data_IF_871917279011
#
_entry.id   IF_871917279011
#
_cell.length_a   1.000
_cell.length_b   1.000
_cell.length_c   1.000
_cell.angle_alpha   90.00
_cell.angle_beta   90.00
_cell.angle_gamma   90.00
#
_symmetry.space_group_name_H-M   'P 1'
#
loop_
_entity.id
_entity.type
_entity.pdbx_description
1 polymer ?
#
# COMPACT_ATOMS: atom_id res chain seq x y z
N UNK A 1 26.79 13.15 72.15
CA UNK A 1 26.34 12.44 70.44
C UNK A 1 27.42 13.54 70.05
N UNK A 2 28.26 13.14 69.15
CA UNK A 2 28.95 14.17 67.95
C UNK A 2 28.81 13.73 66.71
N UNK A 3 28.29 14.55 65.82
CA UNK A 3 28.03 14.36 64.62
C UNK A 3 29.42 14.49 63.85
N UNK A 4 29.45 13.59 63.05
CA UNK A 4 30.99 13.60 62.53
C UNK A 4 30.85 15.08 61.32
N UNK A 5 32.00 15.33 60.95
CA UNK A 5 32.48 16.63 60.48
C UNK A 5 31.84 16.00 58.83
N UNK A 6 31.28 17.11 58.36
CA UNK A 6 30.80 16.73 57.15
C UNK A 6 31.97 17.15 56.02
N UNK A 7 33.23 17.10 56.03
CA UNK A 7 34.47 17.05 55.18
C UNK A 7 34.44 16.85 53.41
N UNK A 8 33.08 17.28 52.93
CA UNK A 8 32.68 17.50 51.46
C UNK A 8 34.15 18.75 51.52
N UNK A 9 35.62 18.27 51.48
CA UNK A 9 36.17 19.51 51.46
C UNK A 9 36.73 20.26 50.36
N UNK A 10 37.03 21.70 50.20
CA UNK A 10 37.23 22.64 48.97
C UNK A 10 37.52 22.06 47.81
N UNK A 11 38.46 20.80 47.71
CA UNK A 11 38.92 20.32 46.19
C UNK A 11 37.97 19.45 45.73
N UNK A 12 36.98 18.81 46.71
CA UNK A 12 35.40 18.60 45.58
C UNK A 12 34.58 19.77 44.89
N UNK A 13 34.29 20.88 45.50
CA UNK A 13 33.72 21.75 45.01
C UNK A 13 34.41 22.48 43.77
N UNK A 14 35.66 22.84 43.78
CA UNK A 14 36.53 23.59 42.96
C UNK A 14 36.51 22.64 41.77
N UNK A 15 36.38 20.91 41.85
CA UNK A 15 36.34 20.06 41.02
C UNK A 15 35.15 19.85 40.07
N UNK A 16 33.38 19.81 40.91
CA UNK A 16 32.29 20.16 40.36
C UNK A 16 32.21 21.24 39.42
N UNK A 17 33.15 22.81 40.08
CA UNK A 17 32.94 24.13 39.80
C UNK A 17 33.46 23.92 38.04
N UNK A 18 34.57 23.42 38.14
CA UNK A 18 35.52 22.76 37.16
C UNK A 18 35.05 22.23 35.97
N UNK A 19 34.46 20.96 35.99
CA UNK A 19 33.74 20.52 35.16
C UNK A 19 32.31 21.29 34.34
N UNK A 20 31.63 21.77 35.46
CA UNK A 20 30.37 22.52 35.05
C UNK A 20 30.91 23.40 33.90
N UNK A 21 32.22 24.67 34.23
CA UNK A 21 32.34 25.23 33.49
C UNK A 21 33.32 25.04 31.82
N UNK A 22 33.49 23.85 32.73
CA UNK A 22 34.43 22.84 30.91
C UNK A 22 33.47 22.61 29.89
N UNK A 23 32.31 22.15 30.73
CA UNK A 23 30.91 21.39 30.30
C UNK A 23 29.87 22.96 29.34
N UNK A 24 29.91 23.88 30.11
CA UNK A 24 29.31 25.05 29.21
C UNK A 24 30.53 25.64 28.14
N UNK A 25 31.49 25.45 27.83
CA UNK A 25 32.36 26.15 27.63
C UNK A 25 32.61 25.29 26.11
N UNK A 26 32.91 23.84 26.43
CA UNK A 26 32.16 22.67 25.38
C UNK A 26 31.04 22.86 24.76
N UNK A 27 29.50 23.26 25.17
CA UNK A 27 28.42 23.67 25.24
C UNK A 27 28.65 24.30 23.98
N UNK A 28 29.06 25.60 24.70
CA UNK A 28 29.36 27.13 24.07
C UNK A 28 29.71 26.85 22.41
N UNK A 29 31.54 26.11 22.61
CA UNK A 29 31.88 26.11 21.60
C UNK A 29 31.16 25.04 20.02
N UNK A 30 30.50 23.98 20.41
CA UNK A 30 30.04 23.25 19.77
C UNK A 30 28.53 24.13 19.11
N UNK A 31 27.85 24.89 19.88
CA UNK A 31 26.91 25.66 19.45
C UNK A 31 27.56 26.83 18.33
N UNK A 32 27.95 27.78 19.13
CA UNK A 32 28.75 29.24 18.29
C UNK A 32 29.79 28.66 17.02
N UNK A 33 30.26 27.32 17.18
CA UNK A 33 31.18 27.16 15.95
C UNK A 33 31.14 25.97 15.49
N UNK A 34 30.00 25.71 15.28
CA UNK A 34 29.26 24.58 14.38
C UNK A 34 30.35 23.83 13.07
N UNK A 35 31.13 24.38 12.24
CA UNK A 35 32.00 23.87 11.87
C UNK A 35 33.21 23.24 12.12
N UNK A 36 33.72 23.71 13.60
CA UNK A 36 34.85 23.67 13.92
C UNK A 36 34.48 22.36 15.08
N UNK A 37 33.40 22.67 15.28
CA UNK A 37 33.50 21.22 16.59
C UNK A 37 32.66 19.61 15.92
N UNK A 38 32.42 20.18 14.88
CA UNK A 38 32.39 18.79 13.64
C UNK A 38 30.57 18.24 13.55
N UNK A 39 29.89 19.70 14.62
CA UNK A 39 28.31 19.18 14.58
C UNK A 39 27.60 19.67 13.36
N UNK A 40 28.19 20.64 12.25
CA UNK A 40 28.12 21.38 11.32
C UNK A 40 28.03 19.91 10.06
N UNK A 41 29.30 19.37 9.84
CA UNK A 41 29.64 18.01 9.34
C UNK A 41 28.19 16.82 9.50
N UNK A 42 28.16 16.62 11.00
CA UNK A 42 27.13 15.44 11.40
C UNK A 42 25.51 15.74 10.74
N UNK A 43 25.07 17.14 11.81
CA UNK A 43 23.96 17.83 10.67
C UNK A 43 24.03 17.77 9.55
N UNK A 44 24.87 18.11 8.97
CA UNK A 44 24.37 18.29 7.43
C UNK A 44 24.71 16.38 6.60
N UNK A 45 25.57 15.70 6.98
CA UNK A 45 25.13 14.42 6.70
C UNK A 45 24.41 13.07 7.49
N UNK A 46 23.40 13.99 8.90
CA UNK A 46 22.35 13.24 8.96
C UNK A 46 21.29 13.95 7.83
N UNK A 47 21.24 14.92 7.05
CA UNK A 47 20.34 15.47 6.89
C UNK A 47 20.24 15.30 5.14
N UNK A 48 21.06 14.83 4.86
CA UNK A 48 21.64 13.85 3.72
C UNK A 48 21.01 12.52 3.71
N UNK A 49 21.11 11.84 4.64
CA UNK A 49 20.68 10.51 5.08
C UNK A 49 19.55 10.50 4.85
N UNK A 50 19.20 11.66 5.69
CA UNK A 50 17.39 11.46 5.37
C UNK A 50 16.34 11.36 4.40
N UNK A 51 16.94 12.77 3.70
CA UNK A 51 16.55 13.06 2.21
C UNK A 51 17.09 11.78 1.39
N UNK A 52 18.42 10.73 1.20
CA UNK A 52 18.63 9.98 0.58
C UNK A 52 17.33 8.96 0.85
N UNK A 53 17.49 8.42 2.36
CA UNK A 53 16.49 7.45 3.03
C UNK A 53 15.14 7.70 2.54
N UNK A 54 14.13 8.87 2.48
CA UNK A 54 12.94 8.92 2.61
C UNK A 54 12.39 9.56 1.29
N UNK A 55 13.32 10.06 0.29
CA UNK A 55 12.88 10.81 -1.21
C UNK A 55 13.40 9.55 -1.77
N UNK A 56 14.80 9.39 -2.07
CA UNK A 56 15.43 8.83 -3.17
C UNK A 56 15.69 7.03 -3.34
N UNK A 57 15.92 6.65 -1.85
CA UNK A 57 15.32 4.98 -1.51
C UNK A 57 14.05 4.44 -2.37
N UNK A 58 12.78 5.46 -1.71
CA UNK A 58 11.54 4.98 -2.44
C UNK A 58 11.44 4.68 -3.81
N UNK A 59 12.00 5.82 -4.57
CA UNK A 59 11.90 5.82 -5.95
C UNK A 59 12.61 5.35 -6.40
N UNK A 60 13.96 4.67 -5.98
CA UNK A 60 14.79 3.43 -6.90
C UNK A 60 13.73 2.18 -6.31
N UNK A 61 13.10 2.05 -5.56
CA UNK A 61 12.78 0.82 -4.88
C UNK A 61 11.67 0.20 -5.72
N UNK A 62 10.76 1.46 -6.57
CA UNK A 62 9.66 0.37 -7.48
C UNK A 62 10.24 0.96 -8.52
N UNK A 63 9.60 -0.18 -9.68
CA UNK A 63 9.59 0.25 -11.05
C UNK A 63 8.33 0.54 -11.72
N UNK A 64 7.82 1.10 -12.83
CA UNK A 64 6.50 1.74 -13.13
C UNK A 64 6.36 0.64 -14.93
N UNK A 65 5.36 0.44 -14.49
CA UNK A 65 4.81 -0.62 -15.92
C UNK A 65 3.37 -0.56 -16.29
N UNK A 66 3.20 -0.66 -17.60
CA UNK A 66 1.63 -0.51 -18.17
C UNK A 66 1.01 -1.75 -18.24
N UNK A 67 -0.50 -1.77 -18.19
CA UNK A 67 -0.95 -2.75 -18.07
C UNK A 67 -0.74 -3.63 -19.46
N UNK A 68 -1.06 -4.52 -19.60
CA UNK A 68 -0.68 -4.99 -21.15
C UNK A 68 -1.96 -4.49 -21.97
N UNK A 69 -3.14 -3.96 -21.66
CA UNK A 69 -4.42 -3.32 -22.01
C UNK A 69 -4.59 -2.41 -21.28
N UNK A 70 -5.65 -1.60 -21.87
CA UNK A 70 -5.98 -0.31 -20.65
C UNK A 70 -7.49 -0.62 -20.51
N UNK A 71 -7.96 -1.11 -19.67
CA UNK A 71 -9.67 -1.66 -19.83
C UNK A 71 -10.46 -0.49 -18.73
N UNK A 72 -11.66 -0.01 -19.15
CA UNK A 72 -12.35 0.71 -19.11
C UNK A 72 -13.66 -0.23 -18.53
N UNK A 73 -13.33 0.46 -17.03
CA UNK A 73 -14.76 -0.04 -15.51
C UNK A 73 -16.04 0.57 -15.67
N UNK A 74 -15.63 2.19 -16.33
CA UNK A 74 -16.63 2.63 -16.16
C UNK A 74 -17.66 2.43 -17.44
N UNK A 75 -17.23 2.14 -18.69
CA UNK A 75 -18.44 1.36 -19.53
C UNK A 75 -18.98 0.23 -19.03
N UNK A 76 -18.02 -0.94 -18.70
CA UNK A 76 -18.75 -2.06 -17.82
C UNK A 76 -18.85 -2.19 -16.89
N UNK A 77 -19.61 -1.35 -16.20
CA UNK A 77 -20.24 -0.83 -14.42
C UNK A 77 -21.25 -0.44 -15.16
N UNK A 78 -21.95 0.04 -16.06
CA UNK A 78 -23.26 0.60 -16.97
C UNK A 78 -24.32 -0.13 -16.65
N UNK A 79 -25.84 0.16 -16.29
CA UNK A 79 -26.72 -1.03 -16.50
C UNK A 79 -27.61 -1.16 -17.51
N UNK A 80 -27.26 -0.61 -19.06
CA UNK A 80 -27.54 -0.56 -20.31
C UNK A 80 -26.91 -1.63 -21.32
N UNK A 81 -25.62 -2.29 -21.01
CA UNK A 81 -24.87 -3.40 -21.31
C UNK A 81 -25.03 -4.79 -20.95
N UNK A 82 -25.86 -5.26 -20.77
CA UNK A 82 -26.13 -6.12 -20.48
C UNK A 82 -26.07 -7.00 -19.18
N UNK A 83 -24.61 -6.10 -18.44
CA UNK A 83 -24.33 -7.26 -17.15
C UNK A 83 -25.54 -6.86 -15.70
N UNK A 84 -26.08 -8.18 -15.80
CA UNK A 84 -27.23 -8.26 -14.73
C UNK A 84 -26.45 -7.64 -13.43
N UNK A 85 -27.58 -7.38 -12.88
CA UNK A 85 -27.32 -6.79 -11.05
C UNK A 85 -28.07 -5.64 -10.62
N UNK A 86 -28.79 -5.58 -9.84
CA UNK A 86 -29.44 -4.28 -9.26
C UNK A 86 -28.57 -3.29 -8.55
N UNK A 87 -27.61 -3.79 -8.04
CA UNK A 87 -26.67 -2.97 -7.37
C UNK A 87 -25.41 -3.09 -8.04
N UNK A 88 -24.75 -1.82 -8.31
CA UNK A 88 -23.34 -2.29 -8.45
C UNK A 88 -22.21 -2.71 -7.93
N UNK A 89 -22.05 -3.61 -6.47
CA UNK A 89 -21.61 -4.08 -6.12
C UNK A 89 -22.15 -5.87 -6.96
N UNK A 90 -23.49 -5.75 -6.97
CA UNK A 90 -23.61 -7.50 -7.92
C UNK A 90 -23.04 -7.29 -9.66
N UNK A 91 -23.32 -6.10 -9.94
CA UNK A 91 -22.78 -5.96 -11.40
C UNK A 91 -20.75 -6.10 -11.05
N UNK A 92 -19.87 -5.41 -10.49
CA UNK A 92 -19.15 -5.84 -10.28
C UNK A 92 -18.85 -7.51 -9.62
N UNK A 93 -19.31 -8.03 -9.31
CA UNK A 93 -19.38 -9.53 -8.91
C UNK A 93 -19.55 -10.61 -10.11
N UNK A 94 -20.89 -10.24 -11.25
CA UNK A 94 -20.63 -10.92 -12.46
C UNK A 94 -19.64 -10.86 -13.08
N UNK A 95 -18.40 -9.89 -12.86
CA UNK A 95 -16.91 -10.60 -13.41
C UNK A 95 -15.69 -11.13 -12.20
N UNK A 96 -15.96 -10.67 -11.40
CA UNK A 96 -15.47 -10.49 -10.08
C UNK A 96 -15.78 -11.31 -9.22
N UNK A 97 -16.12 -12.74 -9.58
CA UNK A 97 -16.61 -13.91 -8.59
C UNK A 97 -15.95 -14.35 -7.64
N UNK A 98 -16.68 -14.49 -6.68
CA UNK A 98 -16.01 -15.57 -5.09
C UNK A 98 -15.55 -16.72 -5.52
N UNK A 99 -14.47 -17.33 -5.18
CA UNK A 99 -14.38 -18.96 -4.77
C UNK A 99 -15.24 -19.70 -4.41
N UNK A 100 -15.60 -21.06 -4.38
CA UNK A 100 -16.26 -21.70 -3.33
C UNK A 100 -15.97 -21.47 -1.72
N UNK A 101 -14.31 -21.09 -1.24
CA UNK A 101 -13.38 -21.23 -0.16
C UNK A 101 -13.28 -19.72 0.38
N UNK A 102 -14.30 -18.96 -0.34
CA UNK A 102 -14.71 -17.66 0.30
C UNK A 102 -13.39 -16.77 -0.42
N UNK A 103 -12.02 -16.96 -1.19
CA UNK A 103 -11.46 -16.44 -1.85
C UNK A 103 -11.98 -15.57 -2.82
N UNK A 104 -11.19 -14.60 -2.99
CA UNK A 104 -11.54 -13.89 -5.14
C UNK A 104 -11.55 -14.45 -5.61
N UNK A 105 -12.14 -14.51 -7.04
CA UNK A 105 -11.88 -15.59 -8.07
C UNK A 105 -10.90 -14.72 -8.96
N UNK A 106 -10.82 -13.61 -8.58
CA UNK A 106 -9.36 -12.85 -8.97
C UNK A 106 -10.36 -11.82 -10.37
N UNK A 107 -9.15 -11.52 -11.50
CA UNK A 107 -8.89 -11.11 -12.45
C UNK A 107 -9.79 -11.96 -13.52
N UNK A 108 -11.55 -11.45 -14.36
CA UNK A 108 -11.67 -12.38 -14.88
C UNK A 108 -10.67 -12.73 -16.34
N UNK A 109 -11.17 -14.15 -16.40
CA UNK A 109 -10.17 -14.54 -17.67
C UNK A 109 -11.09 -14.61 -18.67
N UNK A 110 -10.20 -14.02 -19.92
CA UNK A 110 -10.52 -13.89 -21.19
C UNK A 110 -11.81 -14.61 -21.37
N UNK A 111 -12.14 -15.71 -21.33
CA UNK A 111 -13.60 -16.61 -21.59
C UNK A 111 -14.54 -15.70 -20.94
N UNK A 112 -14.76 -14.90 -20.43
CA UNK A 112 -15.82 -13.92 -19.35
C UNK A 112 -16.14 -12.73 -20.30
N UNK A 113 -14.80 -12.24 -20.73
CA UNK A 113 -15.13 -11.37 -21.80
C UNK A 113 -16.23 -11.46 -22.89
N UNK A 114 -15.55 -13.27 -23.50
CA UNK A 114 -16.24 -13.62 -24.56
C UNK A 114 -17.56 -14.00 -24.67
N UNK A 115 -17.85 -13.93 -23.58
CA UNK A 115 -19.50 -13.85 -22.98
C UNK A 115 -20.29 -12.59 -23.82
N UNK A 116 -19.57 -11.84 -24.14
CA UNK A 116 -20.13 -10.90 -24.96
C UNK A 116 -19.60 -10.42 -26.32
N UNK A 117 -18.10 -10.05 -25.80
CA UNK A 117 -17.17 -10.04 -27.02
C UNK A 117 -16.96 -11.54 -28.22
N UNK A 118 -17.99 -11.84 -28.27
CA UNK A 118 -17.65 -13.55 -29.18
C UNK A 118 -17.23 -13.22 -30.18
N UNK A 119 -17.37 -12.01 -31.31
CA UNK A 119 -16.90 -12.43 -32.39
C UNK A 119 -15.48 -11.26 -32.30
N UNK A 120 -14.19 -11.95 -32.78
CA UNK A 120 -13.03 -11.06 -32.70
C UNK A 120 -13.22 -9.72 -34.09
N UNK A 121 -14.04 -9.79 -34.94
CA UNK A 121 -13.73 -8.69 -36.14
C UNK A 121 -14.65 -7.99 -35.79
N UNK A 122 -15.81 -8.01 -35.10
CA UNK A 122 -17.26 -7.08 -34.72
C UNK A 122 -16.92 -6.70 -33.22
N UNK A 123 -16.27 -5.65 -33.13
CA UNK A 123 -16.13 -5.10 -31.88
C UNK A 123 -17.30 -4.37 -31.47
N UNK A 124 -17.97 -4.06 -30.23
CA UNK A 124 -18.85 -3.62 -29.53
C UNK A 124 -18.73 -1.67 -29.44
N UNK A 125 -17.58 -1.43 -29.09
CA UNK A 125 -17.38 -0.52 -28.83
C UNK A 125 -16.34 0.39 -30.26
N UNK A 126 -16.01 1.49 -29.67
CA UNK A 126 -15.05 2.13 -30.33
C UNK A 126 -13.29 2.28 -29.51
N UNK A 127 -13.17 1.62 -28.98
CA UNK A 127 -11.95 1.54 -28.13
C UNK A 127 -11.13 1.03 -28.83
N UNK A 128 -9.88 1.51 -28.99
CA UNK A 128 -8.78 0.60 -29.68
C UNK A 128 -8.14 -0.48 -29.19
N UNK A 129 -8.41 -0.22 -27.86
CA UNK A 129 -8.29 -1.49 -27.05
C UNK A 129 -8.60 -2.67 -27.13
N UNK A 130 -10.12 -2.33 -27.50
CA UNK A 130 -11.01 -3.71 -27.47
C UNK A 130 -10.03 -4.42 -28.88
N UNK A 131 -10.59 -3.68 -29.98
CA UNK A 131 -9.64 -4.67 -31.46
C UNK A 131 -8.58 -5.35 -30.67
N UNK A 132 -7.41 -4.73 -29.91
CA UNK A 132 -6.19 -5.22 -29.61
C UNK A 132 -6.66 -6.12 -28.56
N UNK A 133 -7.45 -6.53 -27.96
CA UNK A 133 -8.01 -7.33 -26.74
C UNK A 133 -8.44 -8.59 -27.78
N UNK A 134 -9.92 -8.16 -29.09
CA UNK A 134 -10.18 -9.42 -29.30
C UNK A 134 -9.17 -10.09 -30.45
N UNK A 135 -8.13 -9.30 -31.12
CA UNK A 135 -7.53 -10.01 -32.03
C UNK A 135 -6.17 -10.65 -31.44
N UNK A 136 -5.48 -9.99 -30.31
CA UNK A 136 -4.47 -10.66 -29.79
C UNK A 136 -4.48 -11.56 -28.33
N UNK A 137 -5.65 -11.89 -27.94
CA UNK A 137 -6.27 -12.81 -27.04
C UNK A 137 -7.38 -13.54 -26.91
N UNK A 138 -8.51 -12.88 -27.14
CA UNK A 138 -10.00 -13.63 -27.44
C UNK A 138 -9.42 -14.84 -28.61
N UNK A 139 -8.98 -14.06 -29.68
CA UNK A 139 -8.65 -14.86 -31.19
C UNK A 139 -8.08 -16.33 -31.18
N UNK A 140 -7.06 -15.68 -29.81
CA UNK A 140 -6.03 -16.64 -29.83
C UNK A 140 -6.13 -17.60 -28.52
N UNK A 141 -6.94 -17.60 -27.79
CA UNK A 141 -7.51 -18.05 -27.03
C UNK A 141 -6.23 -17.77 -25.87
N UNK A 142 -6.02 -16.59 -25.42
CA UNK A 142 -4.52 -16.71 -24.54
C UNK A 142 -5.60 -15.58 -23.55
N UNK A 143 -4.82 -15.63 -22.32
CA UNK A 143 -4.94 -14.66 -21.46
C UNK A 143 -4.27 -13.58 -21.37
N UNK A 144 -5.07 -12.59 -20.80
CA UNK A 144 -4.39 -10.94 -20.74
C UNK A 144 -3.30 -11.09 -19.35
N UNK A 145 -1.94 -11.03 -19.87
CA UNK A 145 -1.43 -11.07 -18.38
C UNK A 145 -1.12 -9.93 -17.77
N UNK A 146 -2.36 -9.93 -16.50
CA UNK A 146 -2.61 -8.76 -16.47
C UNK A 146 -1.53 -8.35 -14.84
N UNK A 147 -1.28 -7.46 -14.42
CA UNK A 147 -0.94 -6.59 -13.33
C UNK A 147 -1.86 -6.17 -11.91
N UNK A 148 -1.40 -7.12 -11.77
CA UNK A 148 -2.35 -7.60 -10.21
C UNK A 148 -2.08 -6.11 -8.82
N UNK A 149 -2.91 -5.40 -8.71
CA UNK A 149 -2.62 -4.14 -7.83
C UNK A 149 -2.48 -4.43 -6.47
N UNK A 150 -3.48 -5.50 -6.30
CA UNK A 150 -3.31 -5.89 -4.79
C UNK A 150 -3.43 -7.77 -4.66
N UNK A 151 -2.21 -8.24 -5.15
CA UNK A 151 -1.45 -9.33 -4.92
C UNK A 151 -1.63 -9.66 -3.36
N UNK A 152 -1.94 -10.64 -3.23
CA UNK A 152 -1.49 -10.57 -1.63
C UNK A 152 -0.13 -11.50 -1.42
N UNK A 153 0.47 -11.41 -0.32
CA UNK A 153 1.40 -12.21 -0.36
C UNK A 153 1.49 -14.03 0.10
N UNK A 154 1.76 -14.76 -0.23
CA UNK A 154 1.81 -16.23 -0.36
C UNK A 154 1.52 -16.93 0.81
N UNK A 155 2.25 -16.05 1.90
CA UNK A 155 2.05 -16.58 3.39
C UNK A 155 0.48 -16.14 3.92
N UNK A 156 -0.40 -15.53 3.45
CA UNK A 156 -1.59 -14.55 3.58
C UNK A 156 -2.89 -15.22 3.04
N UNK A 157 -3.58 -16.20 4.11
CA UNK A 157 -5.30 -15.65 3.49
C UNK A 157 -5.99 -14.51 4.15
N UNK A 158 -7.24 -14.42 2.85
CA UNK A 158 -7.89 -13.39 3.04
C UNK A 158 -9.77 -13.79 2.27
N UNK A 159 -10.62 -13.74 3.05
CA UNK A 159 -11.83 -14.30 2.64
C UNK A 159 -12.55 -13.32 2.15
N UNK A 160 -12.97 -12.72 1.20
CA UNK A 160 -13.33 -11.91 0.49
C UNK A 160 -15.04 -11.80 0.79
N UNK A 161 -15.42 -13.26 0.87
CA UNK A 161 -16.95 -13.65 0.95
C UNK A 161 -17.19 -13.30 2.85
N UNK A 162 -16.38 -13.21 3.38
CA UNK A 162 -17.07 -12.74 5.02
C UNK A 162 -16.45 -11.72 4.96
N UNK A 163 -15.87 -10.86 4.33
CA UNK A 163 -15.96 -9.00 4.00
C UNK A 163 -17.15 -9.05 3.21
N UNK A 164 -17.03 -9.24 2.26
CA UNK A 164 -18.54 -8.88 1.03
C UNK A 164 -19.85 -9.02 1.04
N UNK A 165 -19.93 -10.47 1.66
CA UNK A 165 -21.32 -11.83 1.42
C UNK A 165 -21.69 -11.23 3.10
N UNK A 166 -20.88 -11.58 3.94
CA UNK A 166 -21.42 -12.02 5.26
C UNK A 166 -21.21 -10.38 5.83
N UNK A 167 -20.32 -9.68 6.03
CA UNK A 167 -19.99 -8.58 6.19
C UNK A 167 -20.79 -7.47 5.97
N UNK A 168 -21.26 -7.63 4.73
CA UNK A 168 -22.08 -6.44 3.83
C UNK A 168 -21.12 -4.83 3.37
N UNK A 169 -20.21 -5.23 3.35
CA UNK A 169 -18.73 -4.52 2.69
C UNK A 169 -18.89 -4.34 1.37
N UNK A 170 -18.91 -2.45 1.08
CA UNK A 170 -18.22 -1.94 -0.49
C UNK A 170 -17.55 -2.32 -1.07
N UNK A 171 -17.05 -3.07 -1.98
CA UNK A 171 -15.83 -2.79 -2.55
C UNK A 171 -15.12 -2.03 -2.79
N UNK A 172 -15.55 -1.05 -2.80
CA UNK A 172 -14.70 0.46 -2.83
C UNK A 172 -14.17 1.08 -1.95
N UNK A 173 -14.34 0.10 -0.39
CA UNK A 173 -14.18 0.40 0.86
C UNK A 173 -12.48 -0.12 0.72
N UNK A 174 -12.34 -1.07 0.34
CA UNK A 174 -10.91 -2.18 0.24
C UNK A 174 -9.91 -1.46 -1.02
N UNK A 175 -10.99 -0.89 -2.35
CA UNK A 175 -10.20 -1.05 -3.48
C UNK A 175 -10.64 0.05 -4.14
N UNK A 176 -11.27 1.13 -3.47
CA UNK A 176 -11.42 2.41 -4.33
C UNK A 176 -13.04 2.72 -5.42
N UNK A 177 -12.58 3.50 -5.66
CA UNK A 177 -14.02 3.41 -6.73
C UNK A 177 -13.88 3.22 -8.38
N UNK A 178 -13.36 2.38 -8.47
CA UNK A 178 -13.17 1.22 -9.98
C UNK A 178 -13.95 1.42 -10.57
N UNK A 179 -15.45 1.57 -10.37
CA UNK A 179 -16.75 1.85 -11.41
C UNK A 179 -16.35 3.56 -12.09
N UNK A 180 -15.62 4.47 -11.92
CA UNK A 180 -15.61 5.59 -12.35
C UNK A 180 -13.86 5.26 -13.20
N UNK A 181 -13.35 4.27 -13.18
CA UNK A 181 -12.02 4.16 -13.93
C UNK A 181 -12.26 4.17 -15.10
N UNK A 182 -11.70 4.91 -16.28
CA UNK A 182 -11.72 4.73 -17.78
C UNK A 182 -10.79 3.94 -18.11
N UNK A 183 -9.39 4.59 -17.13
CA UNK A 183 -8.30 3.82 -18.19
C UNK A 183 -7.19 3.69 -16.69
N UNK A 184 -6.90 2.56 -16.61
CA UNK A 184 -6.22 2.15 -15.31
C UNK A 184 -4.27 2.72 -15.02
N UNK A 185 -4.68 2.91 -13.46
CA UNK A 185 -3.33 3.72 -13.15
C UNK A 185 -1.57 2.58 -13.76
N UNK A 186 -0.80 3.46 -13.33
CA UNK A 186 0.01 2.65 -14.15
C UNK A 186 0.56 1.66 -12.77
N UNK A 187 1.03 0.69 -12.84
CA UNK A 187 1.37 -0.34 -12.26
C UNK A 187 2.78 -0.50 -11.43
N UNK A 188 3.08 0.05 -10.10
CA UNK A 188 4.35 0.13 -9.67
C UNK A 188 4.84 -0.81 -8.88
N UNK A 189 5.84 -2.00 -9.53
CA UNK A 189 5.71 -3.24 -8.20
C UNK A 189 7.71 -2.80 -7.84
N UNK A 190 7.46 -3.36 -7.04
CA UNK A 190 8.73 -3.74 -6.02
C UNK A 190 9.70 -4.52 -6.81
N UNK A 191 10.98 -3.83 -6.64
CA UNK A 191 11.66 -4.43 -7.51
C UNK A 191 12.83 -5.76 -6.57
N UNK A 192 12.51 -5.78 -4.90
CA UNK A 192 13.00 -6.86 -4.73
C UNK A 192 12.16 -8.14 -4.02
N UNK A 193 10.99 -7.23 -3.89
CA UNK A 193 9.49 -8.59 -3.48
C UNK A 193 8.78 -8.57 -4.98
N UNK A 194 8.87 -8.09 -5.53
CA UNK A 194 7.71 -8.44 -6.93
C UNK A 194 6.33 -7.62 -7.12
N UNK A 195 5.65 -7.04 -5.02
CA UNK A 195 4.52 -6.55 -5.14
C UNK A 195 4.14 -5.25 -5.49
N UNK A 196 2.88 -4.99 -5.38
CA UNK A 196 2.70 -3.82 -5.95
C UNK A 196 2.93 -2.39 -4.44
N UNK A 197 3.26 -1.58 -4.73
CA UNK A 197 3.08 -0.43 -3.47
C UNK A 197 1.53 -0.08 -3.76
N UNK A 198 0.12 -0.72 -4.01
CA UNK A 198 -1.33 -0.33 -3.71
C UNK A 198 -0.64 -0.99 -2.20
N UNK A 199 -0.09 -2.52 -1.80
CA UNK A 199 -0.64 -3.29 -0.65
C UNK A 199 0.03 -2.81 0.35
N UNK A 200 1.39 -2.25 -0.05
CA UNK A 200 2.13 -1.49 1.00
C UNK A 200 1.89 0.44 1.39
N UNK A 201 1.04 1.05 0.13
CA UNK A 201 0.78 2.61 0.30
C UNK A 201 1.98 3.44 -0.28
N UNK A 202 1.45 4.45 -0.67
CA UNK A 202 2.71 5.31 -1.09
C UNK A 202 3.73 6.20 -0.59
N UNK A 203 3.18 6.10 0.99
CA UNK A 203 3.71 6.84 2.54
C UNK A 203 4.47 5.76 2.75
N UNK A 204 5.71 5.80 2.65
CA UNK A 204 6.77 5.49 3.74
C UNK A 204 6.97 6.03 4.80
N UNK A 205 6.40 6.71 5.56
CA UNK A 205 6.31 6.90 6.78
C UNK A 205 4.73 6.40 7.39
N UNK A 206 4.16 5.97 6.44
CA UNK A 206 2.51 5.20 6.71
C UNK A 206 1.38 5.62 6.77
N UNK A 207 1.38 6.89 6.62
CA UNK A 207 0.27 7.62 6.46
C UNK A 207 -0.70 7.19 5.04
N UNK A 208 -1.92 7.03 5.36
CA UNK A 208 -2.89 7.20 4.26
C UNK A 208 -4.04 8.20 4.90
N UNK A 209 -4.89 8.33 3.62
CA UNK A 209 -5.67 9.44 3.33
C UNK A 209 -7.05 8.04 2.89
N UNK A 210 -7.10 7.62 2.79
CA UNK A 210 -7.84 7.02 2.36
C UNK A 210 -7.82 5.07 2.61
N UNK A 211 -8.89 4.55 3.04
CA UNK A 211 -9.36 2.95 3.45
C UNK A 211 -8.52 2.31 2.76
N UNK A 212 -8.48 2.59 1.04
CA UNK A 212 -7.84 1.77 0.17
C UNK A 212 -6.57 2.42 -0.54
N UNK A 213 -6.02 3.25 0.28
CA UNK A 213 -4.23 3.27 -0.04
C UNK A 213 -3.58 1.87 0.45
N UNK A 214 -3.84 1.12 1.44
CA UNK A 214 -2.81 0.17 1.62
C UNK A 214 -3.63 -0.90 1.92
N UNK A 215 -3.12 -2.18 2.34
CA UNK A 215 -4.21 -3.34 3.04
C UNK A 215 -3.04 -3.91 3.76
N UNK A 216 -2.42 -3.07 4.62
CA UNK A 216 -1.47 -4.28 5.85
C UNK A 216 -2.37 -4.35 6.89
N UNK A 217 -1.66 -5.38 7.17
CA UNK A 217 -2.10 -6.20 8.60
C UNK A 217 -2.76 -5.12 9.22
N UNK A 218 -2.06 -4.37 9.80
CA UNK A 218 -2.56 -3.11 10.82
C UNK A 218 -3.74 -2.31 10.30
N UNK A 219 -4.33 -2.63 9.18
CA UNK A 219 -5.46 -1.52 8.32
C UNK A 219 -6.42 -2.80 8.97
N UNK A 220 -6.45 -3.92 8.62
CA UNK A 220 -7.11 -4.87 8.76
C UNK A 220 -7.68 -5.14 10.13
N UNK A 221 -6.68 -4.93 11.30
CA UNK A 221 -6.12 -5.38 12.78
C UNK A 221 -7.38 -3.88 13.23
N UNK A 222 -7.16 -2.98 13.05
CA UNK A 222 -7.85 -2.01 13.26
C UNK A 222 -9.28 -1.67 13.01
N UNK A 223 -9.65 -2.20 11.26
CA UNK A 223 -10.71 -2.25 11.10
C UNK A 223 -11.80 -3.18 12.11
N UNK A 224 -11.40 -4.71 12.34
CA UNK A 224 -12.00 -5.16 13.15
C UNK A 224 -11.78 -4.58 14.36
N UNK A 225 -11.08 -4.20 15.18
CA UNK A 225 -11.41 -3.67 16.66
C UNK A 225 -12.51 -2.60 16.55
N UNK A 226 -12.56 -1.58 15.46
CA UNK A 226 -13.37 -0.74 15.50
C UNK A 226 -14.53 -1.43 15.40
N UNK A 227 -15.13 -2.11 14.44
CA UNK A 227 -16.14 -3.31 14.24
C UNK A 227 -16.21 -4.24 15.35
N UNK A 228 -15.51 -4.63 16.50
CA UNK A 228 -15.62 -4.95 17.80
C UNK A 228 -15.31 -6.55 17.67
N UNK A 229 -14.80 -7.24 16.52
CA UNK A 229 -14.21 -7.89 16.08
C UNK A 229 -12.92 -8.42 15.81
N UNK A 230 -12.29 -8.15 17.38
CA UNK A 230 -10.73 -8.66 17.73
C UNK A 230 -10.73 -9.61 17.80
N UNK A 231 -11.01 -10.91 17.81
CA UNK A 231 -11.10 -12.23 17.76
C UNK A 231 -10.59 -12.39 16.56
N UNK A 232 -10.75 -11.65 15.47
CA UNK A 232 -10.36 -12.28 13.87
C UNK A 232 -8.89 -11.25 13.82
N UNK A 233 -8.10 -11.25 14.78
CA UNK A 233 -7.01 -10.34 14.54
C UNK A 233 -5.47 -11.41 15.05
N UNK A 234 -6.04 -12.38 15.37
CA UNK A 234 -4.86 -13.52 15.60
C UNK A 234 -4.34 -14.16 14.47
N UNK A 235 -2.61 -13.93 14.46
CA UNK A 235 -2.34 -14.61 13.47
C UNK A 235 -2.42 -15.65 12.43
N UNK A 236 -3.07 -16.54 13.22
CA UNK A 236 -3.14 -18.07 12.25
C UNK A 236 -4.31 -17.71 11.81
N UNK A 237 -4.94 -17.06 11.40
CA UNK A 237 -6.68 -16.31 11.23
C UNK A 237 -6.26 -16.07 9.47
N UNK A 238 -5.14 -14.94 9.78
CA UNK A 238 -4.61 -14.56 8.48
C UNK A 238 -3.46 -15.13 7.72
N UNK A 239 -2.24 -16.05 8.67
CA UNK A 239 -1.33 -16.38 8.12
C UNK A 239 -1.86 -18.19 8.20
N UNK A 240 -1.82 -18.98 6.89
CA UNK A 240 -1.88 -20.45 6.78
C UNK A 240 -1.35 -20.66 5.65
#
# INVERSE_FOLDING_TARGET
MVTPPNSAGPLKEKGVAFLRESLRAFHTQVLLHPLKSGLGYFLFGLVAALVLGWVFFPLALYSSHKQPLNFNHVVHSREDIGIEGATEQERCLFCHEFREDGRFGGIPKTDKCTQCHEDPEAPLGKNPNEAVFLKEYAAKNKEVPWLVYSQQPDCVYFSHMAHVKMGQMDCRTCHGDHAKTEQLPPFQKNRLTGYSINIWGKNISGYKKNSWDRMKMDDCAQCHSRKGRKENNACFVCHK
#
